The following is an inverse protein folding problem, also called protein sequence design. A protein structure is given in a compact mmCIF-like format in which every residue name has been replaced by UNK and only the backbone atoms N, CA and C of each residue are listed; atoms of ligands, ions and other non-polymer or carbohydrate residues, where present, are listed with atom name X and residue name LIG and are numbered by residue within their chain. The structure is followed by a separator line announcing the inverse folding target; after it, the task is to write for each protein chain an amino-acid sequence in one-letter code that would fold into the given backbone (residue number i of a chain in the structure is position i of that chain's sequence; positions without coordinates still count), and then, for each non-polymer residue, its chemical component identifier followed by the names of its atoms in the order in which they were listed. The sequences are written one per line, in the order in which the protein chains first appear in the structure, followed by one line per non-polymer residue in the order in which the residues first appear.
data_IF_536308242889
#
_entry.id   IF_536308242889
#
_cell.length_a   1.000
_cell.length_b   1.000
_cell.length_c   1.000
_cell.angle_alpha   90.00
_cell.angle_beta   90.00
_cell.angle_gamma   90.00
#
_symmetry.space_group_name_H-M   'P 1'
#
loop_
_entity.id
_entity.type
_entity.pdbx_description
1 polymer ?
#
# COMPACT_ATOMS: atom_id res chain seq x y z
N UNK A 1 39.66 -12.24 4.05
CA UNK A 1 38.91 -11.54 3.28
C UNK A 1 37.25 -11.72 3.72
N UNK A 2 37.06 -10.52 3.51
CA UNK A 2 35.49 -10.35 3.60
C UNK A 2 34.60 -9.93 2.42
N UNK A 3 33.85 -11.11 2.29
CA UNK A 3 33.32 -11.16 1.00
C UNK A 3 31.91 -9.81 1.42
N UNK A 4 32.20 -9.38 0.27
CA UNK A 4 31.00 -8.18 0.13
C UNK A 4 30.08 -8.84 -0.62
N UNK A 5 29.10 -8.72 0.30
CA UNK A 5 27.43 -8.98 -0.12
C UNK A 5 27.25 -8.00 -1.30
N UNK A 6 27.21 -8.40 -2.46
CA UNK A 6 26.65 -8.18 -3.54
C UNK A 6 25.21 -8.09 -2.88
N UNK A 7 24.59 -7.05 -2.27
CA UNK A 7 23.29 -6.83 -2.39
C UNK A 7 22.64 -6.36 -3.64
N UNK A 8 22.00 -7.15 -4.52
CA UNK A 8 21.41 -7.40 -6.10
C UNK A 8 19.90 -6.62 -5.29
N UNK A 9 20.33 -5.01 -6.40
CA UNK A 9 19.18 -4.12 -6.23
C UNK A 9 18.14 -5.06 -6.31
N UNK A 10 16.98 -4.83 -5.82
CA UNK A 10 15.47 -5.83 -6.58
C UNK A 10 15.16 -5.31 -7.52
N UNK A 11 14.52 -6.53 -8.63
CA UNK A 11 14.28 -6.25 -9.35
C UNK A 11 13.07 -5.81 -9.75
N UNK A 12 12.67 -4.75 -11.08
CA UNK A 12 11.33 -4.79 -11.15
C UNK A 12 10.54 -5.78 -11.59
N UNK A 13 9.03 -5.67 -11.30
CA UNK A 13 8.16 -6.89 -11.77
C UNK A 13 8.37 -6.57 -13.34
N UNK A 14 8.02 -7.38 -13.97
CA UNK A 14 7.92 -7.61 -15.49
C UNK A 14 5.91 -7.39 -15.50
N UNK A 15 5.29 -6.19 -17.09
CA UNK A 15 4.11 -6.44 -16.96
C UNK A 15 3.22 -8.24 -17.10
N UNK A 16 4.40 -9.06 -17.46
CA UNK A 16 3.75 -10.33 -17.56
C UNK A 16 3.57 -11.01 -16.32
N UNK A 17 4.81 -10.79 -15.13
CA UNK A 17 5.01 -11.33 -13.94
C UNK A 17 3.96 -10.88 -13.26
N UNK A 18 3.63 -9.18 -13.17
CA UNK A 18 2.25 -9.24 -13.16
C UNK A 18 1.19 -9.60 -13.18
N UNK A 19 0.35 -9.94 -13.97
CA UNK A 19 -0.54 -10.35 -14.41
C UNK A 19 -0.39 -12.25 -13.81
N UNK A 20 0.73 -12.58 -14.05
CA UNK A 20 0.59 -14.41 -13.23
C UNK A 20 0.11 -14.09 -12.17
N UNK A 21 0.57 -12.86 -11.40
CA UNK A 21 0.57 -13.15 -9.69
C UNK A 21 -0.85 -12.73 -9.24
N UNK A 22 -1.21 -11.22 -9.78
CA UNK A 22 -2.53 -10.92 -9.46
C UNK A 22 -3.80 -11.03 -10.32
N UNK A 23 -3.56 -11.42 -11.39
CA UNK A 23 -4.91 -12.19 -12.22
C UNK A 23 -5.37 -13.34 -12.11
N UNK A 24 -4.20 -14.43 -11.81
CA UNK A 24 -4.87 -15.75 -11.81
C UNK A 24 -5.40 -15.45 -10.36
N UNK A 25 -6.45 -16.78 -10.54
CA UNK A 25 -7.13 -16.97 -9.02
C UNK A 25 -6.45 -17.60 -7.95
N UNK A 26 -5.13 -18.27 -8.28
CA UNK A 26 -3.91 -18.52 -7.00
C UNK A 26 -3.53 -17.12 -5.98
N UNK A 27 -4.06 -15.84 -6.85
CA UNK A 27 -3.52 -14.86 -5.84
C UNK A 27 -4.85 -15.29 -5.04
N UNK A 28 -6.07 -15.12 -5.06
CA UNK A 28 -7.38 -15.17 -4.45
C UNK A 28 -6.80 -16.62 -2.93
N UNK A 29 -6.67 -17.63 -3.91
CA UNK A 29 -6.70 -19.04 -2.90
C UNK A 29 -5.51 -18.76 -2.13
N UNK A 30 -4.43 -18.14 -2.49
CA UNK A 30 -3.39 -17.86 -1.66
C UNK A 30 -3.35 -16.82 -0.34
N UNK A 31 -4.45 -15.88 -0.34
CA UNK A 31 -4.80 -15.00 0.56
C UNK A 31 -6.06 -14.98 0.77
N UNK A 32 -6.39 -15.87 0.69
CA UNK A 32 -8.24 -15.96 1.09
C UNK A 32 -8.15 -15.76 2.45
N UNK A 33 -7.58 -16.04 3.34
CA UNK A 33 -8.13 -16.62 4.99
C UNK A 33 -7.45 -14.95 5.87
N UNK A 34 -6.58 -14.46 4.88
CA UNK A 34 -5.46 -13.07 5.33
C UNK A 34 -5.46 -12.39 4.76
N UNK A 35 -6.23 -11.27 5.19
CA UNK A 35 -6.71 -9.81 4.71
C UNK A 35 -5.17 -8.83 4.64
N UNK A 36 -3.81 -9.36 4.94
CA UNK A 36 -3.00 -8.42 5.20
C UNK A 36 -2.13 -9.34 3.93
N UNK A 37 -2.48 -10.62 3.19
CA UNK A 37 -1.83 -11.53 2.42
C UNK A 37 -2.39 -10.87 0.88
N UNK A 38 -3.50 -10.24 1.42
CA UNK A 38 -4.60 -9.81 -0.17
C UNK A 38 -4.06 -8.18 -0.31
N UNK A 39 -4.54 -7.72 1.17
CA UNK A 39 -4.09 -6.20 0.37
C UNK A 39 -3.13 -6.04 0.87
N UNK A 40 -2.10 -6.55 1.10
CA UNK A 40 -0.47 -5.14 1.51
C UNK A 40 0.62 -5.61 -0.04
N UNK A 41 0.62 -6.47 -0.84
CA UNK A 41 0.75 -6.75 -1.99
C UNK A 41 0.56 -5.95 -3.15
N UNK A 42 -1.26 -5.50 -3.12
CA UNK A 42 -1.75 -4.53 -3.84
C UNK A 42 -1.49 -2.92 -3.52
N UNK A 43 -1.42 -2.99 -1.92
CA UNK A 43 -0.68 -1.31 -1.64
C UNK A 43 0.77 -0.99 -1.93
N UNK A 44 1.60 -2.02 -1.87
CA UNK A 44 2.38 -2.17 -2.13
C UNK A 44 3.23 -1.67 -3.71
N UNK A 45 2.09 -2.56 -4.58
CA UNK A 45 1.87 -1.75 -6.15
C UNK A 45 1.86 -0.80 -6.63
N UNK A 46 0.80 -0.28 -5.99
CA UNK A 46 -0.50 0.71 -6.29
C UNK A 46 0.15 1.97 -5.79
N UNK A 47 0.77 2.12 -4.51
CA UNK A 47 0.55 3.11 -3.49
C UNK A 47 2.29 2.82 -3.22
N UNK A 48 3.08 2.19 -3.30
CA UNK A 48 4.30 1.93 -2.51
C UNK A 48 4.38 1.71 -1.24
N UNK A 49 3.21 1.55 -1.01
CA UNK A 49 3.61 1.26 0.47
C UNK A 49 4.33 0.06 1.01
N UNK A 50 5.41 0.35 2.27
CA UNK A 50 6.36 -1.02 2.88
C UNK A 50 5.58 -2.12 3.19
N UNK A 51 6.46 -2.83 3.57
CA UNK A 51 5.58 -4.26 4.37
C UNK A 51 5.09 -4.06 6.01
N UNK A 52 6.16 -3.48 6.41
CA UNK A 52 5.88 -3.10 8.25
C UNK A 52 5.28 -1.73 8.42
N UNK A 53 4.82 -0.97 6.88
CA UNK A 53 3.80 0.25 6.72
C UNK A 53 2.75 -0.52 6.57
N UNK A 54 2.47 -1.50 6.00
CA UNK A 54 1.14 -2.42 5.93
C UNK A 54 0.38 -3.03 7.10
N UNK A 55 1.82 -3.75 7.73
CA UNK A 55 1.67 -4.48 8.69
C UNK A 55 0.73 -3.69 9.64
N UNK A 56 1.47 -2.42 9.91
CA UNK A 56 0.88 -1.29 10.85
C UNK A 56 -0.14 -0.74 11.05
N UNK A 57 -1.19 -0.88 10.12
CA UNK A 57 -2.07 0.21 9.26
C UNK A 57 -3.34 0.04 10.43
N UNK A 58 -4.20 0.75 11.08
CA UNK A 58 -5.22 1.15 12.03
C UNK A 58 -6.34 1.66 11.07
N UNK A 59 -7.58 1.22 11.72
CA UNK A 59 -8.75 2.20 10.96
C UNK A 59 -8.27 3.45 10.87
N UNK A 60 -8.09 3.80 11.96
CA UNK A 60 -7.86 5.53 12.48
C UNK A 60 -7.12 6.39 10.90
N UNK A 61 -6.36 4.75 10.24
CA UNK A 61 -5.23 5.37 9.25
C UNK A 61 -5.78 6.09 7.53
N UNK A 62 -7.20 5.50 8.12
CA UNK A 62 -8.11 5.48 6.76
C UNK A 62 -9.56 7.48 7.17
N UNK A 63 -8.54 7.91 6.14
CA UNK A 63 -8.87 9.29 6.41
C UNK A 63 -10.03 9.39 5.13
N UNK A 64 -10.99 10.71 5.50
CA UNK A 64 -12.00 10.68 4.11
C UNK A 64 -11.81 12.36 3.82
N UNK A 65 -10.40 13.24 3.83
CA UNK A 65 -10.56 14.27 3.30
C UNK A 65 -11.31 14.87 1.98
N UNK A 66 -12.06 16.02 2.10
CA UNK A 66 -13.35 15.80 1.09
C UNK A 66 -13.86 14.81 0.41
N UNK A 67 -14.30 13.77 0.82
CA UNK A 67 -15.20 12.57 0.01
C UNK A 67 -13.98 12.18 -1.00
N UNK A 68 -12.40 11.82 -0.59
CA UNK A 68 -11.49 11.34 -1.22
C UNK A 68 -11.04 10.44 -0.31
N UNK A 69 -11.15 8.83 0.00
CA UNK A 69 -10.60 7.83 0.94
C UNK A 69 -9.23 8.03 0.49
N UNK A 70 -8.27 8.49 1.45
CA UNK A 70 -6.79 8.26 1.46
C UNK A 70 -6.11 7.89 2.85
N UNK A 71 -4.77 7.10 2.73
CA UNK A 71 -4.15 5.79 3.67
C UNK A 71 -2.77 7.21 4.31
N UNK A 72 -3.22 6.51 5.57
CA UNK A 72 -2.10 8.37 6.34
C UNK A 72 -1.36 6.89 6.56
N UNK A 73 0.25 7.29 5.77
CA UNK A 73 1.40 6.30 6.63
C UNK A 73 1.77 6.73 7.03
N UNK A 74 2.19 6.33 8.13
CA UNK A 74 3.04 6.57 9.40
C UNK A 74 4.55 6.56 8.79
N UNK A 75 5.25 7.26 8.90
CA UNK A 75 6.92 7.44 8.54
C UNK A 75 7.36 6.95 10.38
N UNK A 76 6.90 5.81 10.59
CA UNK A 76 8.02 5.08 12.02
C UNK A 76 9.81 5.25 11.39
N UNK A 77 9.97 6.47 11.36
CA UNK A 77 11.71 6.59 12.21
C UNK A 77 11.77 6.59 13.41
N UNK A 78 12.64 6.10 13.81
CA UNK A 78 12.51 5.67 15.19
C UNK A 78 12.72 6.81 16.29
N UNK A 79 11.65 6.70 16.98
CA UNK A 79 11.83 7.82 18.46
C UNK A 79 13.01 7.90 18.54
N UNK A 80 14.16 9.08 18.53
CA UNK A 80 15.13 9.81 19.67
C UNK A 80 14.22 9.92 20.77
N UNK A 81 14.30 9.82 21.46
CA UNK A 81 14.31 9.53 23.00
C UNK A 81 13.74 11.27 23.17
N UNK A 82 12.64 11.49 23.51
CA UNK A 82 12.03 12.58 24.08
C UNK A 82 11.17 12.47 24.69
N UNK A 83 11.14 13.07 26.24
CA UNK A 83 10.08 12.69 27.05
C UNK A 83 9.02 13.04 27.34
N UNK A 84 8.45 12.57 28.18
CA UNK A 84 6.41 12.11 28.38
C UNK A 84 5.65 13.62 28.21
N UNK A 85 5.97 14.55 28.70
CA UNK A 85 5.92 15.82 28.55
C UNK A 85 5.04 16.10 27.87
N UNK A 86 5.66 16.19 26.40
CA UNK A 86 5.58 16.56 25.35
C UNK A 86 4.07 16.37 24.25
N UNK A 87 3.91 15.30 24.91
CA UNK A 87 3.23 13.84 24.75
C UNK A 87 1.57 14.37 23.94
N UNK A 88 1.27 15.22 24.94
CA UNK A 88 -0.54 15.31 25.27
C UNK A 88 -0.85 16.49 24.18
N UNK A 89 0.10 17.90 23.83
CA UNK A 89 -0.07 18.80 22.54
C UNK A 89 0.08 18.38 21.36
N UNK A 90 1.26 17.39 21.28
CA UNK A 90 1.43 16.89 19.71
C UNK A 90 0.80 16.21 18.36
N UNK A 91 -0.70 15.65 20.03
CA UNK A 91 -1.28 14.57 19.71
C UNK A 91 -2.19 15.67 18.62
N UNK A 92 -2.70 16.55 18.69
CA UNK A 92 -4.35 17.52 17.85
C UNK A 92 -3.28 17.70 16.39
N UNK A 93 -1.73 17.86 16.37
CA UNK A 93 -1.54 18.91 15.29
C UNK A 93 -0.79 17.82 14.13
N UNK A 94 -0.32 16.68 14.83
CA UNK A 94 0.35 15.90 13.16
C UNK A 94 -0.21 15.77 11.95
N UNK A 95 -0.23 16.88 11.14
CA UNK A 95 -1.10 17.21 9.94
C UNK A 95 -0.44 16.10 8.88
N UNK A 96 -0.87 15.36 8.61
CA UNK A 96 -1.19 15.12 7.49
C UNK A 96 0.43 14.83 6.33
N UNK A 97 1.75 14.56 7.05
CA UNK A 97 2.38 14.60 6.27
C UNK A 97 2.69 12.79 5.75
N UNK A 98 2.24 12.44 4.27
CA UNK A 98 1.87 10.82 4.22
C UNK A 98 0.70 10.12 3.76
N UNK A 99 -0.44 11.10 3.96
CA UNK A 99 -1.66 10.77 3.62
C UNK A 99 -1.67 10.51 1.69
N UNK A 100 -2.01 9.22 1.26
CA UNK A 100 -1.75 9.07 -0.19
C UNK A 100 -3.55 8.82 -0.45
N UNK A 101 -4.24 8.99 -1.42
CA UNK A 101 -5.10 8.92 -1.81
C UNK A 101 -5.54 7.42 -2.47
N UNK A 102 -6.56 6.55 -1.89
CA UNK A 102 -6.75 5.48 -2.82
C UNK A 102 -7.05 5.41 -4.36
N UNK A 103 -5.99 4.59 -4.81
CA UNK A 103 -5.73 5.07 -6.47
C UNK A 103 -7.51 4.18 -6.71
N UNK A 104 -8.06 4.36 -8.14
CA UNK A 104 -9.21 3.75 -8.49
C UNK A 104 -9.37 2.30 -8.67
N UNK A 105 -8.31 1.45 -8.72
CA UNK A 105 -8.43 -0.07 -8.83
C UNK A 105 -8.51 -0.21 -8.19
N UNK A 106 -8.05 -0.20 -6.68
CA UNK A 106 -8.24 -0.38 -5.20
C UNK A 106 -9.91 -0.01 -4.87
N UNK A 107 -9.71 0.73 -5.43
CA UNK A 107 -11.49 1.40 -5.36
C UNK A 107 -12.35 0.09 -5.65
N UNK A 108 -12.37 -0.37 -6.92
CA UNK A 108 -12.79 -0.89 -7.75
C UNK A 108 -12.57 -2.36 -6.82
N UNK A 109 -11.73 -3.03 -6.66
CA UNK A 109 -11.49 -4.01 -6.10
C UNK A 109 -12.25 -4.01 -4.70
N UNK A 110 -13.05 -3.34 -4.18
CA UNK A 110 -13.99 -3.38 -2.55
C UNK A 110 -13.05 -3.07 -1.67
N UNK A 111 -11.75 -2.08 -1.90
CA UNK A 111 -11.46 -1.72 -0.64
C UNK A 111 -12.04 -0.77 0.24
N UNK A 112 -12.85 0.04 -0.31
CA UNK A 112 -14.21 0.71 1.20
C UNK A 112 -15.20 -0.72 1.59
N UNK A 113 -15.36 -1.22 1.11
CA UNK A 113 -16.06 -2.38 1.85
C UNK A 113 -15.83 -3.15 2.78
N UNK A 114 -14.55 -3.36 2.33
CA UNK A 114 -13.54 -4.22 3.25
C UNK A 114 -13.56 -3.28 4.56
N UNK A 115 -12.95 -1.91 4.22
CA UNK A 115 -12.66 -1.13 5.50
C UNK A 115 -13.80 -0.88 6.15
N UNK A 116 -15.51 -0.54 5.40
CA UNK A 116 -16.45 -0.65 6.09
C UNK A 116 -16.57 -2.39 6.97
N UNK A 117 -16.53 -3.37 6.55
CA UNK A 117 -16.61 -4.45 7.39
C UNK A 117 -15.52 -4.44 8.66
N UNK A 118 -14.48 -4.46 8.61
CA UNK A 118 -13.86 -3.86 9.49
C UNK A 118 -13.87 -3.03 10.86
N UNK A 119 -14.26 -1.83 9.91
CA UNK A 119 -15.17 -0.98 11.31
C UNK A 119 -16.16 -1.77 11.85
N UNK A 120 -17.12 -2.39 11.44
CA UNK A 120 -18.55 -2.54 11.94
C UNK A 120 -18.08 -3.97 13.00
N UNK A 121 -16.59 -4.75 12.97
CA UNK A 121 -16.26 -5.53 13.88
C UNK A 121 -15.82 -5.02 15.09
N UNK A 122 -15.34 -3.84 15.19
CA UNK A 122 -14.67 -2.98 16.37
C UNK A 122 -13.30 -2.99 16.17
N UNK A 123 -12.83 -3.71 15.15
CA UNK A 123 -11.45 -3.37 14.85
C UNK A 123 -10.51 -2.32 15.15
N UNK A 124 -9.50 -2.48 15.77
CA UNK A 124 -8.63 -1.49 16.05
C UNK A 124 -7.35 -1.97 14.89
N UNK A 125 -7.25 -2.80 13.92
CA UNK A 125 -6.49 -3.01 13.21
C UNK A 125 -6.30 -3.27 11.90
N UNK A 126 -6.49 -2.29 10.78
CA UNK A 126 -6.66 -2.67 9.46
C UNK A 126 -6.78 -4.28 8.72
N UNK A 127 -5.71 -4.70 9.28
CA UNK A 127 -5.71 -5.99 8.78
C UNK A 127 -5.66 -7.01 9.68
N UNK A 128 -6.17 -7.46 10.51
CA UNK A 128 -6.56 -8.38 11.71
C UNK A 128 -5.79 -9.66 10.80
N UNK A 129 -4.82 -10.03 11.58
CA UNK A 129 -4.50 -11.38 11.04
C UNK A 129 -3.69 -12.13 12.29
N UNK A 130 -3.81 -13.94 12.02
CA UNK A 130 -3.74 -14.82 12.78
C UNK A 130 -2.27 -14.63 13.54
N UNK A 131 -1.30 -14.28 12.97
CA UNK A 131 -0.04 -13.88 12.73
C UNK A 131 0.66 -13.06 13.77
N UNK A 132 0.01 -12.45 14.22
CA UNK A 132 0.27 -11.07 15.53
C UNK A 132 0.90 -11.92 16.88
N UNK A 133 0.00 -13.04 17.19
CA UNK A 133 -0.16 -13.56 18.03
C UNK A 133 1.14 -14.88 17.76
N UNK A 134 1.69 -15.60 16.95
CA UNK A 134 2.58 -16.17 16.85
C UNK A 134 3.84 -15.73 16.30
N UNK A 135 4.05 -14.37 16.04
CA UNK A 135 5.54 -13.23 15.51
C UNK A 135 5.70 -12.22 15.99
N UNK A 136 7.01 -12.50 16.72
CA UNK A 136 7.67 -11.00 17.15
C UNK A 136 7.44 -9.81 15.91
N UNK A 137 7.51 -10.36 14.93
CA UNK A 137 7.73 -9.19 13.26
C UNK A 137 6.50 -9.77 12.38
N UNK A 138 5.14 -9.22 12.01
CA UNK A 138 4.44 -9.50 11.30
C UNK A 138 4.80 -9.58 9.87
N UNK A 139 5.75 -7.93 10.02
CA UNK A 139 5.76 -7.53 8.62
C UNK A 139 7.26 -8.63 7.87
N UNK A 140 8.35 -9.11 9.05
CA UNK A 140 9.34 -10.12 8.78
C UNK A 140 8.66 -11.56 7.81
N UNK A 141 7.60 -11.57 8.42
CA UNK A 141 6.25 -12.85 7.90
C UNK A 141 5.65 -12.91 6.68
N UNK A 142 5.15 -11.41 6.46
CA UNK A 142 4.43 -11.11 5.38
C UNK A 142 5.16 -11.07 3.93
N UNK A 143 6.82 -10.44 4.70
CA UNK A 143 7.98 -10.64 3.41
C UNK A 143 8.06 -12.05 3.28
N UNK A 144 8.46 -12.59 3.96
CA UNK A 144 8.68 -14.48 3.74
C UNK A 144 7.41 -14.75 2.86
N UNK A 145 6.18 -14.95 3.34
CA UNK A 145 4.99 -15.53 2.36
C UNK A 145 5.02 -14.98 0.85
N UNK A 146 5.25 -13.64 0.87
CA UNK A 146 4.95 -13.72 -0.60
C UNK A 146 6.19 -13.71 -1.20
N UNK A 147 7.56 -13.49 -0.36
CA UNK A 147 8.47 -14.13 -1.69
C UNK A 147 8.81 -15.34 -1.87
N UNK A 148 7.80 -16.53 -1.00
CA UNK A 148 7.41 -17.86 -1.15
C UNK A 148 6.64 -18.26 -2.49
N UNK A 149 5.63 -17.17 -2.30
CA UNK A 149 4.57 -17.17 -3.33
C UNK A 149 4.81 -16.86 -4.55
N UNK A 150 5.82 -15.47 -5.14
CA UNK A 150 6.72 -15.68 -5.92
C UNK A 150 7.38 -16.39 -6.58
N UNK A 151 8.44 -17.41 -5.73
CA UNK A 151 8.77 -18.56 -6.28
C UNK A 151 8.32 -19.77 -6.86
N UNK A 152 7.09 -19.98 -6.14
CA UNK A 152 6.40 -21.05 -6.61
C UNK A 152 5.91 -20.54 -8.11
N UNK A 153 5.73 -19.29 -8.54
CA UNK A 153 5.44 -18.85 -9.58
C UNK A 153 6.02 -18.90 -11.12
N UNK A 154 7.66 -19.34 -10.36
CA UNK A 154 8.74 -19.23 -11.04
C UNK A 154 9.74 -17.68 -10.91
N UNK A 155 9.46 -16.47 -10.15
CA UNK A 155 9.63 -15.23 -10.01
C UNK A 155 10.84 -15.33 -9.10
N UNK A 156 11.85 -15.78 -9.81
CA UNK A 156 13.24 -15.26 -8.68
C UNK A 156 13.19 -13.97 -8.05
N UNK A 157 13.99 -13.93 -7.16
CA UNK A 157 14.82 -12.49 -6.48
C UNK A 157 14.30 -11.94 -6.40
N UNK A 158 12.81 -12.17 -6.48
CA UNK A 158 11.29 -10.88 -6.05
C UNK A 158 10.91 -11.03 -4.70
N UNK A 159 10.46 -9.72 -4.27
CA UNK A 159 10.16 -10.14 -2.76
C UNK A 159 9.45 -8.75 -2.64
N UNK A 160 8.35 -8.58 -1.27
CA UNK A 160 7.87 -7.22 -1.15
C UNK A 160 8.43 -5.92 -1.61
N UNK A 161 9.73 -5.58 -1.35
CA UNK A 161 10.05 -4.60 -2.10
C UNK A 161 10.40 -4.15 -3.40
N UNK A 162 10.13 -5.06 -3.93
CA UNK A 162 9.74 -5.57 -5.59
C UNK A 162 8.74 -4.57 -6.34
N UNK A 163 7.57 -4.61 -5.30
CA UNK A 163 6.46 -4.07 -5.80
C UNK A 163 6.34 -2.47 -5.59
N UNK A 164 7.41 -1.86 -4.56
CA UNK A 164 7.62 -1.14 -4.28
C UNK A 164 8.73 0.02 -5.20
N UNK A 165 9.61 -1.30 -6.08
CA UNK A 165 10.24 -0.56 -7.10
C UNK A 165 9.34 -0.50 -8.34
N UNK A 166 8.59 -1.20 -8.71
CA UNK A 166 7.89 -1.26 -10.08
C UNK A 166 7.00 -0.34 -9.66
N UNK A 167 6.24 0.20 -8.64
CA UNK A 167 5.56 1.11 -8.29
C UNK A 167 6.43 2.76 -8.94
N UNK A 168 7.26 3.09 -7.85
CA UNK A 168 8.61 3.89 -8.34
C UNK A 168 8.84 4.32 -9.86
N UNK A 169 9.60 3.06 -10.17
CA UNK A 169 9.54 3.16 -12.18
C UNK A 169 8.56 3.85 -12.72
N UNK A 170 6.85 3.08 -12.45
CA UNK A 170 5.89 3.04 -12.92
C UNK A 170 5.35 5.41 -12.82
N UNK A 171 5.70 5.17 -11.51
CA UNK A 171 6.06 6.76 -11.57
C UNK A 171 7.01 7.87 -12.24
N UNK A 172 8.24 7.13 -12.46
CA UNK A 172 9.04 7.75 -12.98
C UNK A 172 8.43 8.15 -14.73
N UNK A 173 8.35 6.63 -15.04
CA UNK A 173 7.28 7.01 -16.23
C UNK A 173 6.08 7.51 -16.74
N UNK A 174 5.68 7.93 -15.57
CA UNK A 174 4.30 8.66 -16.36
C UNK A 174 4.31 9.82 -16.70
N UNK A 175 3.67 10.62 -17.55
CA UNK A 175 3.26 11.67 -17.63
C UNK A 175 2.64 12.67 -16.77
N UNK A 176 3.51 13.20 -15.48
CA UNK A 176 2.62 13.76 -14.06
C UNK A 176 3.68 14.74 -13.80
N UNK A 177 3.52 15.61 -13.02
CA UNK A 177 4.34 16.75 -12.70
C UNK A 177 5.27 16.31 -11.63
N UNK A 178 6.64 16.46 -11.58
CA UNK A 178 7.83 16.28 -10.92
C UNK A 178 7.57 16.16 -9.45
N UNK A 179 6.31 17.03 -8.76
CA UNK A 179 6.12 17.42 -7.46
C UNK A 179 5.14 16.61 -6.95
N UNK A 180 4.21 15.91 -7.92
CA UNK A 180 3.21 14.72 -7.59
C UNK A 180 3.83 13.57 -7.72
N UNK A 181 5.16 13.14 -8.80
CA UNK A 181 6.14 12.09 -9.07
C UNK A 181 6.62 12.49 -7.39
N UNK A 182 7.12 13.20 -6.96
CA UNK A 182 8.44 13.47 -5.45
C UNK A 182 6.96 13.29 -3.83
N UNK A 183 6.35 13.19 -4.69
CA UNK A 183 4.70 13.64 -3.35
C UNK A 183 4.33 12.31 -3.49
N UNK A 184 4.33 11.63 -4.16
CA UNK A 184 3.86 10.00 -4.59
C UNK A 184 5.08 8.70 -4.02
N UNK A 185 5.83 9.25 -4.57
CA UNK A 185 7.42 8.72 -3.88
C UNK A 185 7.54 8.49 -2.51
N UNK A 186 6.88 9.58 -1.97
CA UNK A 186 7.12 10.07 -0.67
C UNK A 186 8.79 10.18 -0.24
N UNK A 187 9.64 10.89 -1.51
CA UNK A 187 10.95 10.97 -0.99
C UNK A 187 10.59 11.99 -0.14
N UNK A 188 11.73 12.50 1.02
CA UNK A 188 11.97 13.04 2.00
C UNK A 188 13.25 13.77 1.43
N UNK A 189 12.78 15.26 1.35
CA UNK A 189 13.85 16.20 1.66
C UNK A 189 14.60 16.66 2.36
N UNK A 190 15.68 15.80 2.58
CA UNK A 190 16.74 16.78 3.15
C UNK A 190 16.66 18.00 3.82
N UNK A 191 16.40 18.91 2.99
CA UNK A 191 16.79 20.41 2.66
C UNK A 191 15.96 21.44 2.94
N UNK A 192 14.53 21.33 3.29
CA UNK A 192 13.15 21.70 3.80
C UNK A 192 12.85 21.85 5.22
N UNK A 193 13.29 22.30 5.92
CA UNK A 193 12.69 22.59 7.09
C UNK A 193 11.30 23.83 6.64
N UNK A 194 10.36 23.66 7.88
CA UNK A 194 8.83 24.84 7.81
C UNK A 194 8.00 24.72 6.98
N UNK A 195 8.05 24.33 5.09
CA UNK A 195 6.99 24.77 4.38
C UNK A 195 5.76 23.23 4.25
N UNK A 196 6.07 22.59 4.83
CA UNK A 196 5.27 20.76 5.13
C UNK A 196 4.10 21.07 5.55
N UNK A 197 4.12 22.08 6.56
CA UNK A 197 3.06 21.95 7.83
C UNK A 197 1.72 22.63 7.52
N UNK A 198 1.11 23.62 6.46
CA UNK A 198 0.16 23.73 5.81
C UNK A 198 -0.77 23.74 4.40
N UNK A 199 -0.45 22.95 3.54
CA UNK A 199 -0.75 22.56 2.15
C UNK A 199 -1.46 21.70 2.12
N UNK A 200 -2.79 21.19 2.24
CA UNK A 200 -3.05 20.42 1.52
C UNK A 200 -4.71 21.19 1.39
N UNK A 201 -5.15 21.82 0.24
CA UNK A 201 -6.21 22.20 -0.10
C UNK A 201 -6.59 21.23 -0.52
N UNK A 202 -8.36 20.64 -0.73
CA UNK A 202 -8.64 19.58 -1.43
C UNK A 202 -8.70 19.62 -2.23
N UNK A 203 -8.21 20.52 -3.02
CA UNK A 203 -8.18 20.57 -4.93
C UNK A 203 -6.62 19.89 -5.09
N UNK A 204 -5.53 19.78 -4.28
CA UNK A 204 -4.69 19.14 -4.56
C UNK A 204 -4.19 17.94 -4.32
N UNK A 205 -5.52 17.27 -3.14
CA UNK A 205 -5.48 15.76 -3.11
C UNK A 205 -6.91 15.18 -4.85
N UNK A 206 -7.28 16.34 -5.29
CA UNK A 206 -7.77 15.52 -6.47
C UNK A 206 -6.90 15.72 -7.53
N UNK A 207 -5.98 16.63 -7.36
CA UNK A 207 -4.68 16.36 -8.73
C UNK A 207 -4.05 15.14 -8.42
N UNK A 208 -3.80 14.57 -7.22
CA UNK A 208 -2.91 13.61 -6.86
C UNK A 208 -3.29 11.90 -6.67
N UNK A 209 -4.70 12.38 -6.70
CA UNK A 209 -5.79 11.10 -7.20
C UNK A 209 -5.28 11.06 -8.88
N UNK A 210 -5.77 12.05 -9.53
CA UNK A 210 -6.05 12.16 -10.92
C UNK A 210 -4.37 11.33 -11.17
N UNK A 211 -3.05 11.91 -10.94
CA UNK A 211 -2.30 11.30 -11.34
C UNK A 211 -1.65 9.92 -10.89
N UNK A 212 -2.35 9.39 -9.89
CA UNK A 212 -2.26 7.80 -9.24
C UNK A 212 -3.20 7.16 -9.67
N UNK A 213 -4.14 7.55 -10.61
CA UNK A 213 -5.10 7.11 -11.15
C UNK A 213 -4.36 6.50 -12.63
N UNK A 214 -3.45 7.61 -13.13
CA UNK A 214 -2.81 7.23 -14.41
C UNK A 214 -1.84 6.48 -14.36
N UNK A 215 -1.02 6.36 -13.28
CA UNK A 215 0.41 5.36 -12.95
C UNK A 215 -0.63 3.77 -12.83
N UNK A 216 -1.89 3.59 -12.85
CA UNK A 216 -2.61 2.57 -12.08
C UNK A 216 -3.59 1.62 -13.38
N UNK A 217 -3.30 2.17 -14.68
CA UNK A 217 -3.49 1.78 -16.36
C UNK A 217 -2.65 0.42 -16.43
N UNK A 218 -2.51 -0.70 -15.60
CA UNK A 218 -2.36 -1.43 -15.86
C UNK A 218 -3.57 -2.50 -15.92
N UNK A 219 -3.89 -2.97 -17.05
CA UNK A 219 -5.40 -3.42 -16.89
C UNK A 219 -5.36 -4.85 -16.63
N UNK A 220 -5.06 -4.64 -15.11
CA UNK A 220 -5.03 -5.84 -14.43
C UNK A 220 -6.42 -6.02 -13.86
N UNK A 221 -7.37 -7.18 -14.07
CA UNK A 221 -8.56 -6.93 -14.01
C UNK A 221 -8.09 -8.33 -12.25
N UNK A 222 -8.61 -7.02 -11.24
CA UNK A 222 -7.84 -7.31 -9.48
C UNK A 222 -8.98 -8.68 -9.25
N UNK A 223 -9.25 -8.85 -8.35
CA UNK A 223 -10.09 -9.55 -7.72
C UNK A 223 -11.07 -8.25 -6.62
N UNK A 224 -12.26 -8.75 -6.35
CA UNK A 224 -12.90 -7.42 -5.79
C UNK A 224 -13.89 -8.55 -4.73
N UNK A 225 -13.15 -7.80 -3.46
CA UNK A 225 -13.71 -8.05 -2.04
C UNK A 225 -15.31 -8.26 -1.91
N UNK A 226 -15.96 -8.53 -1.17
CA UNK A 226 -17.50 -8.95 -1.16
C UNK A 226 -17.48 -9.45 0.44
N UNK A 227 -17.32 -8.53 1.10
CA UNK A 227 -17.91 -8.91 2.65
C UNK A 227 -17.75 -9.78 3.15
N UNK A 228 -18.37 -10.31 4.52
CA UNK A 228 -17.92 -10.92 5.14
C UNK A 228 -17.16 -11.91 4.95
N UNK A 229 -17.04 -12.48 4.05
CA UNK A 229 -15.78 -13.78 3.39
C UNK A 229 -15.04 -13.01 2.25
N UNK A 230 -13.94 -12.69 2.23
CA UNK A 230 -12.77 -13.13 1.13
C UNK A 230 -13.52 -14.30 0.07
N UNK A 231 -14.09 -14.07 -1.11
CA UNK A 231 -13.86 -14.86 -2.42
C UNK A 231 -15.20 -15.10 -2.58
N UNK A 232 -15.90 -14.35 -3.82
CA UNK A 232 -16.28 -15.22 -5.12
C UNK A 232 -15.75 -13.90 -6.17
N UNK A 233 -14.86 -14.62 -7.44
CA UNK A 233 -15.00 -14.07 -8.99
C UNK A 233 -16.52 -13.73 -9.56
N UNK A 234 -16.72 -12.92 -10.20
CA UNK A 234 -17.57 -13.12 -11.02
C UNK A 234 -16.73 -12.40 -12.56
N UNK A 235 -16.33 -13.69 -13.43
CA UNK A 235 -15.62 -13.27 -14.25
C UNK A 235 -17.22 -13.03 -14.98
N UNK A 236 -17.46 -11.76 -15.27
CA UNK A 236 -19.34 -11.56 -15.85
C UNK A 236 -18.51 -10.38 -16.50
N UNK A 237 -18.55 -10.61 -18.29
CA UNK A 237 -18.52 -9.71 -19.20
C UNK A 237 -19.78 -8.21 -18.75
N UNK A 238 -19.39 -6.88 -18.47
CA UNK A 238 -20.52 -5.95 -18.61
C UNK A 238 -20.00 -5.05 -19.50
N UNK A 239 -20.28 -5.23 -20.87
CA UNK A 239 -20.85 -4.52 -22.25
C UNK A 239 -21.69 -3.33 -20.88
N UNK A 240 -21.41 -1.89 -21.15
CA UNK A 240 -22.57 -1.25 -20.96
C UNK A 240 -22.89 -0.98 -21.92
N UNK A 241 -24.02 -0.74 -22.25
CA UNK A 241 -24.68 -0.28 -23.42
C UNK A 241 -25.52 1.21 -22.21
#
# INVERSE_FOLDING_TARGET
MNAESHRQRPQRLAESDLATIFASPAYDQWAANEPLLFWAPLLGLYMGVRASEAAALSIDDIIEPAGLMCIVLKNRAAPESESATASKYRTRQRHNTGSIPVPKVLLDAGFPDYVAAIKNKDGRELFPTSQRERTADTAAWLRSKFARYLRSHGIKKSGFSALRQTFGERLMDADISWADKRELARASERHFPAFTWFFYPSCRMKSLKKSLNKISCGGLTLPRFMGDQVLVRTHGDARYG
#
